data_IF_905378049460
#
_entry.id   IF_905378049460
#
_cell.length_a   1.000
_cell.length_b   1.000
_cell.length_c   1.000
_cell.angle_alpha   90.00
_cell.angle_beta   90.00
_cell.angle_gamma   90.00
#
_symmetry.space_group_name_H-M   'P 1'
#
loop_
_entity.id
_entity.type
_entity.pdbx_description
1 polymer ?
#
# COMPACT_ATOMS: atom_id res chain seq x y z
N UNK A 1 11.28 -24.80 9.70
CA UNK A 1 10.75 -25.46 10.23
C UNK A 1 9.59 -25.19 10.60
N UNK A 2 8.42 -25.97 9.58
CA UNK A 2 6.89 -25.45 9.88
C UNK A 2 6.20 -26.26 11.89
N UNK A 3 6.84 -25.18 12.76
CA UNK A 3 5.87 -25.21 13.57
C UNK A 3 4.76 -25.47 13.76
N UNK A 4 4.41 -27.03 14.19
CA UNK A 4 2.91 -27.30 14.51
C UNK A 4 1.99 -26.33 15.12
N UNK A 5 1.04 -25.41 14.92
CA UNK A 5 0.20 -24.54 15.89
C UNK A 5 -0.35 -25.45 17.15
N UNK A 6 0.62 -24.42 17.58
CA UNK A 6 0.22 -24.94 19.53
C UNK A 6 -1.03 -25.37 19.87
N UNK A 7 -1.66 -26.42 20.38
CA UNK A 7 -3.36 -26.79 21.06
C UNK A 7 -3.69 -26.00 21.87
N UNK A 8 -4.49 -24.77 21.78
CA UNK A 8 -4.80 -24.10 22.78
C UNK A 8 -5.48 -24.48 23.96
N UNK A 9 -5.02 -24.09 25.37
CA UNK A 9 -5.21 -24.94 26.60
C UNK A 9 -6.35 -25.06 26.80
N UNK A 10 -6.92 -25.61 28.10
CA UNK A 10 -8.22 -25.85 28.10
C UNK A 10 -8.50 -25.08 29.40
N UNK A 11 -9.66 -24.68 29.64
CA UNK A 11 -10.07 -23.44 30.78
C UNK A 11 -9.88 -23.71 32.06
N UNK A 12 -9.61 -24.93 31.98
CA UNK A 12 -8.73 -25.53 34.15
C UNK A 12 -7.30 -25.04 33.44
N UNK A 13 -6.59 -25.57 32.90
CA UNK A 13 -5.06 -25.03 32.98
C UNK A 13 -4.92 -23.47 32.87
N UNK A 14 -5.91 -22.82 32.19
CA UNK A 14 -5.84 -21.21 32.20
C UNK A 14 -6.21 -20.53 33.47
N UNK A 15 -7.45 -21.40 34.14
CA UNK A 15 -7.87 -21.06 35.29
C UNK A 15 -6.59 -21.19 36.62
N UNK A 16 -6.14 -22.34 36.41
CA UNK A 16 -4.28 -22.48 37.43
C UNK A 16 -3.58 -21.71 36.91
N UNK A 17 -3.42 -21.45 35.36
CA UNK A 17 -1.89 -20.56 35.67
C UNK A 17 -2.18 -18.64 36.16
N UNK A 18 -3.96 -18.48 35.89
CA UNK A 18 -4.03 -17.01 36.41
C UNK A 18 -3.92 -16.94 37.62
N UNK A 19 -3.93 -18.01 39.01
CA UNK A 19 -3.51 -18.66 40.54
C UNK A 19 -2.14 -18.44 40.66
N UNK A 20 -1.22 -19.16 39.66
CA UNK A 20 0.07 -19.29 39.78
C UNK A 20 0.97 -18.25 39.52
N UNK A 21 0.47 -17.30 38.40
CA UNK A 21 1.23 -16.50 38.21
C UNK A 21 0.33 -14.39 38.20
N UNK A 22 0.93 -14.18 39.31
CA UNK A 22 0.07 -12.57 39.06
C UNK A 22 0.33 -11.87 37.58
N UNK A 23 1.39 -12.01 36.78
CA UNK A 23 1.89 -11.07 35.67
C UNK A 23 0.45 -11.75 34.62
N UNK A 24 0.14 -13.21 34.53
CA UNK A 24 -1.01 -13.73 33.78
C UNK A 24 -2.45 -13.11 34.04
N UNK A 25 -2.59 -13.09 35.34
CA UNK A 25 -4.21 -12.48 35.91
C UNK A 25 -4.51 -11.19 35.35
N UNK A 26 -3.17 -10.44 35.75
CA UNK A 26 -2.88 -8.87 35.22
C UNK A 26 -3.33 -8.67 33.75
N UNK A 27 -2.74 -9.47 32.71
CA UNK A 27 -2.45 -9.87 31.34
C UNK A 27 -4.10 -9.49 30.87
N UNK A 28 -5.05 -10.98 31.58
CA UNK A 28 -6.31 -11.04 31.35
C UNK A 28 -7.29 -9.99 31.73
N UNK A 29 -6.63 -9.42 33.25
CA UNK A 29 -7.37 -8.29 33.09
C UNK A 29 -7.20 -6.88 32.85
N UNK A 30 -6.26 -6.49 32.32
CA UNK A 30 -6.04 -5.45 31.05
C UNK A 30 -6.82 -5.72 29.75
N UNK A 31 -6.68 -7.24 29.46
CA UNK A 31 -7.35 -7.42 28.65
C UNK A 31 -8.86 -7.28 28.23
N UNK A 32 -9.62 -7.48 29.66
CA UNK A 32 -10.65 -7.14 29.40
C UNK A 32 -11.08 -5.47 29.40
N UNK A 33 -10.12 -4.41 30.48
CA UNK A 33 -9.98 -3.21 30.48
C UNK A 33 -10.47 -2.96 28.63
N UNK A 34 -9.12 -3.11 27.69
CA UNK A 34 -8.77 -2.26 26.46
C UNK A 34 -10.19 -3.00 26.05
N UNK A 35 -10.53 -4.38 26.12
CA UNK A 35 -11.53 -4.97 24.87
C UNK A 35 -13.12 -4.20 25.39
N UNK A 36 -13.47 -3.64 26.56
CA UNK A 36 -14.45 -3.15 26.83
C UNK A 36 -15.13 -3.70 27.53
N UNK A 37 -15.01 -5.41 27.23
CA UNK A 37 -15.97 -6.18 27.60
C UNK A 37 -15.39 -7.51 28.38
N UNK A 38 -16.07 -8.64 29.23
CA UNK A 38 -15.03 -10.11 29.29
C UNK A 38 -14.98 -10.53 28.38
N UNK A 39 -13.93 -11.36 28.71
CA UNK A 39 -13.20 -12.38 28.10
C UNK A 39 -13.92 -13.66 27.69
N UNK A 40 -13.87 -14.50 26.63
CA UNK A 40 -14.40 -15.59 27.09
C UNK A 40 -13.12 -16.78 27.39
N UNK A 41 -13.59 -17.84 27.78
CA UNK A 41 -12.72 -19.32 28.06
C UNK A 41 -11.67 -19.53 26.74
N UNK A 42 -12.17 -18.91 26.14
CA UNK A 42 -11.57 -19.51 24.22
C UNK A 42 -10.44 -18.45 23.70
N UNK A 43 -11.32 -16.68 24.72
CA UNK A 43 -10.05 -15.85 24.12
C UNK A 43 -8.94 -15.77 25.63
N UNK A 44 -9.22 -16.52 26.41
CA UNK A 44 -8.18 -16.48 27.65
C UNK A 44 -7.45 -17.33 27.46
N UNK A 45 -7.97 -18.97 26.87
CA UNK A 45 -6.78 -19.91 26.02
C UNK A 45 -6.12 -19.06 24.81
N UNK A 46 -6.49 -18.41 24.18
CA UNK A 46 -5.47 -17.64 23.09
C UNK A 46 -4.49 -16.76 23.29
N UNK A 47 -4.59 -16.03 24.38
CA UNK A 47 -3.86 -14.85 25.06
C UNK A 47 -2.63 -15.50 25.87
N UNK A 48 -2.94 -17.21 26.63
CA UNK A 48 -2.33 -17.79 26.83
C UNK A 48 -1.50 -18.17 26.30
N UNK A 49 -2.36 -19.08 24.97
CA UNK A 49 -0.94 -19.49 23.76
C UNK A 49 -0.05 -18.62 23.75
N UNK A 50 -0.64 -17.30 23.43
CA UNK A 50 0.25 -16.20 22.81
C UNK A 50 1.66 -15.95 23.75
N UNK A 51 0.87 -15.99 25.41
CA UNK A 51 2.45 -15.72 26.43
C UNK A 51 3.30 -17.20 25.82
N UNK A 52 2.39 -17.97 26.49
CA UNK A 52 3.07 -19.33 27.44
C UNK A 52 4.03 -19.91 25.90
N UNK A 53 3.31 -19.95 24.60
CA UNK A 53 4.04 -20.67 23.30
C UNK A 53 4.52 -19.52 22.60
N UNK A 54 3.85 -18.47 22.11
CA UNK A 54 4.76 -17.99 21.35
C UNK A 54 5.58 -16.73 21.98
N UNK A 55 5.89 -16.82 23.11
CA UNK A 55 7.36 -16.26 23.88
C UNK A 55 6.53 -14.92 23.81
N UNK A 56 6.01 -14.12 23.46
CA UNK A 56 5.16 -12.74 23.89
C UNK A 56 5.40 -12.41 25.36
N UNK A 57 5.98 -11.77 26.39
CA UNK A 57 5.83 -11.12 27.50
C UNK A 57 4.64 -10.18 27.63
N UNK A 58 4.09 -10.50 28.31
CA UNK A 58 2.62 -9.79 28.88
C UNK A 58 2.37 -8.30 28.80
N UNK A 59 3.35 -7.77 29.34
CA UNK A 59 3.38 -6.25 28.63
C UNK A 59 3.15 -5.78 27.20
N UNK A 60 4.05 -6.64 26.05
CA UNK A 60 4.16 -6.83 24.80
C UNK A 60 2.36 -7.01 24.09
N UNK A 61 1.62 -8.13 24.76
CA UNK A 61 0.06 -8.86 24.58
C UNK A 61 -0.66 -7.37 24.64
N UNK A 62 -0.31 -6.54 26.57
CA UNK A 62 -1.14 -5.54 26.47
C UNK A 62 -0.88 -4.50 25.11
N UNK A 63 0.21 -4.21 24.68
CA UNK A 63 0.83 -3.14 23.40
C UNK A 63 -0.02 -3.57 22.55
N UNK A 64 -0.07 -4.92 22.08
CA UNK A 64 -1.26 -5.84 20.86
C UNK A 64 -2.37 -5.14 21.38
N UNK A 65 -2.49 -5.64 22.17
CA UNK A 65 -4.41 -5.22 22.52
C UNK A 65 -4.51 -3.97 21.99
N UNK A 66 -4.16 -2.63 22.93
CA UNK A 66 -4.10 -1.62 22.78
C UNK A 66 -4.44 -0.82 21.54
N UNK A 67 -2.96 -1.74 20.70
CA UNK A 67 -2.88 -1.02 19.16
C UNK A 67 -4.62 -1.53 18.08
N UNK A 68 -4.54 -2.81 18.42
CA UNK A 68 -5.78 -4.02 17.89
C UNK A 68 -6.92 -3.23 17.86
N UNK A 69 -7.21 -2.69 19.16
CA UNK A 69 -8.58 -1.86 19.62
C UNK A 69 -8.38 -0.25 18.69
N UNK A 70 -7.09 0.40 19.14
CA UNK A 70 -7.47 1.88 18.13
C UNK A 70 -7.46 2.13 16.87
N UNK A 71 -6.93 0.66 16.31
CA UNK A 71 -7.44 0.24 14.86
C UNK A 71 -9.00 -0.20 14.55
N UNK A 72 -9.43 -0.45 15.57
CA UNK A 72 -10.76 -1.17 15.21
C UNK A 72 -10.70 -2.54 14.76
N UNK A 73 -10.01 -2.99 14.79
CA UNK A 73 -9.37 -4.66 15.22
C UNK A 73 -9.16 -5.41 15.88
N UNK A 74 -9.50 -5.18 16.93
CA UNK A 74 -9.81 -6.50 18.23
C UNK A 74 -10.67 -7.58 18.55
N UNK A 75 -10.22 -8.29 17.29
CA UNK A 75 -10.97 -9.30 16.94
C UNK A 75 -9.83 -10.45 17.20
N UNK A 76 -10.25 -11.38 17.96
CA UNK A 76 -9.07 -12.58 18.61
C UNK A 76 -7.96 -12.89 17.09
N UNK A 77 -8.48 -13.36 16.38
CA UNK A 77 -8.41 -13.67 15.00
C UNK A 77 -7.23 -12.94 14.62
N UNK A 78 -7.01 -11.80 14.29
CA UNK A 78 -6.17 -10.49 14.22
C UNK A 78 -5.00 -10.31 14.95
N UNK A 79 -5.83 -10.57 16.71
CA UNK A 79 -4.51 -10.71 17.41
C UNK A 79 -3.68 -11.84 17.45
N UNK A 80 -4.20 -12.62 17.65
CA UNK A 80 -3.56 -14.01 17.27
C UNK A 80 -2.73 -13.76 15.63
N UNK A 81 -2.91 -13.69 14.99
CA UNK A 81 -2.23 -13.80 13.60
C UNK A 81 -1.16 -12.77 13.70
N UNK A 82 -1.33 -11.37 14.75
CA UNK A 82 -0.62 -10.47 14.74
C UNK A 82 0.53 -10.38 15.64
N UNK A 83 0.19 -11.40 16.77
CA UNK A 83 1.00 -12.17 17.75
C UNK A 83 2.09 -12.95 17.42
N UNK A 84 1.70 -13.79 16.19
CA UNK A 84 2.21 -14.43 15.56
C UNK A 84 3.18 -13.99 14.68
N UNK A 85 2.90 -13.20 14.15
CA UNK A 85 4.34 -12.17 13.26
C UNK A 85 4.82 -11.40 14.33
N UNK A 86 4.91 -11.30 15.04
CA UNK A 86 5.22 -10.43 16.36
C UNK A 86 6.14 -11.22 16.97
N UNK A 87 6.19 -12.29 17.22
CA UNK A 87 7.04 -13.67 17.68
C UNK A 87 8.12 -14.30 16.38
N UNK A 88 7.92 -13.90 15.49
CA UNK A 88 8.60 -14.58 14.50
C UNK A 88 9.58 -13.49 13.56
N UNK A 89 9.11 -12.09 14.10
CA UNK A 89 9.83 -11.13 13.65
C UNK A 89 11.13 -10.22 14.84
N UNK A 90 10.68 -11.49 15.74
CA UNK A 90 11.66 -11.48 17.44
C UNK A 90 11.04 -10.44 18.17
N UNK A 91 9.45 -9.56 18.17
CA UNK A 91 9.08 -8.49 18.67
C UNK A 91 8.56 -8.81 19.73
N UNK A 92 9.89 -9.38 20.90
CA UNK A 92 9.46 -9.56 22.11
C UNK A 92 10.07 -9.17 23.61
N UNK A 93 10.31 -7.56 23.01
CA UNK A 93 10.73 -6.91 24.38
C UNK A 93 9.60 -5.45 24.11
N UNK A 94 9.74 -4.66 25.32
CA UNK A 94 8.78 -3.50 25.09
C UNK A 94 9.35 -2.51 24.22
N UNK A 95 10.49 -2.45 23.95
CA UNK A 95 11.41 -1.69 23.15
C UNK A 95 10.87 -1.93 21.68
N UNK A 96 11.23 -2.80 21.28
CA UNK A 96 10.61 -3.51 19.64
C UNK A 96 8.88 -3.62 19.28
N UNK A 97 8.55 -3.33 20.45
CA UNK A 97 6.71 -3.32 20.20
C UNK A 97 6.80 -2.01 19.98
N UNK A 98 7.51 -0.62 20.86
CA UNK A 98 7.04 0.11 20.59
C UNK A 98 7.50 0.52 19.47
N UNK A 99 8.67 0.32 18.53
CA UNK A 99 9.59 0.69 17.46
C UNK A 99 8.37 0.19 16.55
N UNK A 100 8.19 -1.00 16.56
CA UNK A 100 7.04 -1.54 15.82
C UNK A 100 5.69 -0.83 15.49
N UNK A 101 4.96 -0.31 16.91
CA UNK A 101 4.11 0.42 16.64
C UNK A 101 3.98 1.95 15.82
N UNK A 102 4.89 2.56 16.14
CA UNK A 102 5.46 3.74 15.85
C UNK A 102 5.99 3.52 14.67
N UNK A 103 6.16 2.31 14.09
CA UNK A 103 5.90 2.17 12.27
C UNK A 103 4.91 1.58 11.34
N UNK A 104 3.73 1.20 12.65
CA UNK A 104 2.51 1.46 12.21
C UNK A 104 2.03 2.34 12.26
N UNK A 105 1.99 3.14 13.10
CA UNK A 105 1.17 4.66 12.85
C UNK A 105 1.85 5.61 12.14
N UNK A 106 3.50 5.25 11.60
CA UNK A 106 4.07 6.22 10.16
C UNK A 106 3.53 5.67 9.56
N UNK A 107 2.72 4.72 8.82
CA UNK A 107 2.32 3.98 7.66
C UNK A 107 0.98 4.21 7.63
N UNK A 108 0.30 4.46 8.75
CA UNK A 108 -1.17 4.99 8.97
C UNK A 108 -1.72 6.67 8.50
N UNK A 109 -0.31 7.44 9.07
CA UNK A 109 -0.83 8.35 8.53
C UNK A 109 -0.14 8.62 7.19
N UNK A 110 1.06 7.82 7.00
CA UNK A 110 0.91 8.25 5.06
C UNK A 110 0.01 7.91 4.48
N UNK A 111 -0.48 7.08 4.78
CA UNK A 111 -1.97 6.58 4.05
C UNK A 111 -3.13 7.57 4.03
N UNK A 112 -3.21 8.29 5.27
CA UNK A 112 -4.29 8.62 5.43
C UNK A 112 -3.87 10.57 4.47
N UNK A 113 -2.46 10.89 4.51
CA UNK A 113 -2.66 11.91 3.62
C UNK A 113 -2.38 11.44 2.32
N UNK A 114 -2.01 10.12 1.83
CA UNK A 114 -2.46 9.67 0.25
C UNK A 114 -4.31 9.59 -0.09
N UNK A 115 -4.82 9.02 1.40
CA UNK A 115 -6.14 9.06 1.32
C UNK A 115 -7.43 10.36 1.11
N UNK A 116 -6.64 11.60 1.61
CA UNK A 116 -7.39 12.52 1.93
C UNK A 116 -6.67 13.52 0.06
N UNK A 117 -5.74 13.13 -0.09
CA UNK A 117 -5.18 13.67 -1.61
C UNK A 117 -6.21 13.36 -2.57
N UNK A 118 -6.17 11.68 -2.43
CA UNK A 118 -6.56 11.39 -3.64
C UNK A 118 -8.49 11.45 -3.27
N UNK A 119 -8.63 11.88 -2.46
CA UNK A 119 -10.52 12.29 -2.29
C UNK A 119 -11.18 10.94 -1.98
N UNK A 120 -11.35 9.92 -1.47
CA UNK A 120 -11.85 8.59 -1.37
C UNK A 120 -12.47 9.07 -0.01
N UNK A 121 -13.50 8.30 0.16
CA UNK A 121 -14.34 8.42 1.37
C UNK A 121 -12.98 6.83 2.69
N UNK A 122 -12.85 7.00 3.49
CA UNK A 122 -12.33 6.49 4.63
C UNK A 122 -12.42 4.77 4.50
N UNK A 123 -11.80 4.72 4.69
CA UNK A 123 -11.47 3.01 4.42
C UNK A 123 -9.66 2.90 4.99
N UNK A 124 -9.57 1.20 5.22
CA UNK A 124 -8.42 0.54 5.53
C UNK A 124 -7.97 0.54 3.77
N UNK A 125 -6.32 0.88 3.59
CA UNK A 125 -5.87 0.73 2.49
C UNK A 125 -5.61 -0.62 1.63
N UNK A 126 -5.48 -1.03 0.64
CA UNK A 126 -5.05 -2.30 0.24
C UNK A 126 -3.66 -2.76 0.20
N UNK A 127 -3.21 -4.15 0.56
CA UNK A 127 -1.63 -4.19 0.38
C UNK A 127 -0.75 -3.50 -0.13
N UNK A 128 -0.93 -3.17 -1.61
CA UNK A 128 -0.69 -2.21 -2.44
C UNK A 128 -0.13 -1.65 -2.09
N UNK A 129 -1.34 -0.52 -1.52
CA UNK A 129 -1.55 1.07 -1.02
C UNK A 129 -0.72 1.15 0.45
N UNK A 130 -1.08 0.05 0.81
CA UNK A 130 -0.12 0.24 2.17
C UNK A 130 1.39 -0.33 1.89
N UNK A 131 2.13 -0.73 1.24
CA UNK A 131 3.48 -0.58 0.78
C UNK A 131 4.22 0.67 -0.15
N UNK A 132 2.89 1.33 -1.04
CA UNK A 132 3.21 2.41 -1.91
C UNK A 132 3.10 4.07 -0.91
N UNK A 133 2.25 3.94 -0.10
CA UNK A 133 1.54 4.83 0.59
C UNK A 133 3.04 5.56 1.46
N UNK A 134 3.80 4.44 2.30
CA UNK A 134 4.71 5.57 3.19
C UNK A 134 6.16 5.78 2.10
N UNK A 135 6.17 5.08 0.95
CA UNK A 135 7.41 5.20 0.04
C UNK A 135 6.92 6.18 -0.85
N UNK A 136 5.75 7.30 -1.04
CA UNK A 136 5.53 8.03 -2.12
C UNK A 136 5.92 9.39 -0.74
N UNK A 137 5.00 9.62 0.41
CA UNK A 137 5.06 10.46 1.42
C UNK A 137 6.52 10.62 2.26
N UNK A 138 6.89 9.29 2.30
CA UNK A 138 7.89 9.70 3.66
C UNK A 138 9.32 9.50 2.96
N UNK A 139 9.32 8.30 1.80
CA UNK A 139 10.98 7.99 1.48
C UNK A 139 11.12 8.96 0.23
N UNK A 140 10.18 9.33 -0.52
CA UNK A 140 10.29 10.43 -1.70
C UNK A 140 10.22 11.89 -1.10
N UNK A 141 9.16 12.25 -0.29
CA UNK A 141 8.94 13.46 0.41
C UNK A 141 7.86 13.57 -0.53
N UNK A 142 6.82 13.38 -1.31
CA UNK A 142 5.93 14.02 -1.88
C UNK A 142 4.59 14.10 -0.84
N UNK A 143 4.38 16.00 -1.01
CA UNK A 143 3.49 16.38 -0.11
C UNK A 143 2.16 16.00 -0.99
N UNK A 144 0.90 16.19 -0.32
CA UNK A 144 -0.69 16.00 -0.67
C UNK A 144 -1.06 16.66 -2.30
N UNK A 145 -0.30 17.78 -2.46
CA UNK A 145 -0.57 18.81 -4.11
C UNK A 145 -0.10 17.69 -5.26
N UNK A 146 1.24 17.06 -5.00
CA UNK A 146 1.73 16.00 -6.01
C UNK A 146 1.40 14.71 -5.68
N UNK A 147 1.03 14.35 -4.90
CA UNK A 147 -0.50 13.08 -4.82
C UNK A 147 -1.14 13.48 -5.65
N UNK A 148 -1.69 14.13 -5.31
CA UNK A 148 -3.24 14.79 -5.91
C UNK A 148 -2.91 14.70 -7.69
N UNK A 149 -1.87 15.45 -7.92
CA UNK A 149 -1.70 15.67 -9.69
C UNK A 149 -0.95 14.09 -9.97
N UNK A 150 -0.47 13.47 -9.11
CA UNK A 150 -0.39 12.03 -9.77
C UNK A 150 -1.59 11.50 -9.45
N UNK A 151 -2.78 11.46 -9.04
CA UNK A 151 -3.82 10.62 -9.17
C UNK A 151 -4.47 10.91 -10.34
N UNK A 152 -4.76 12.65 -10.76
CA UNK A 152 -5.48 13.15 -11.71
C UNK A 152 -5.14 12.71 -13.28
N UNK A 153 -3.71 12.43 -13.25
CA UNK A 153 -3.29 11.58 -14.67
C UNK A 153 -3.43 10.44 -14.47
N UNK A 154 -3.21 9.45 -13.34
CA UNK A 154 -3.48 8.58 -12.90
C UNK A 154 -5.22 8.40 -13.41
N UNK A 155 -6.26 9.01 -13.47
CA UNK A 155 -7.67 9.03 -13.99
C UNK A 155 -7.62 9.57 -15.32
N UNK A 156 -6.68 10.24 -15.89
CA UNK A 156 -6.93 10.62 -17.32
C UNK A 156 -5.86 9.80 -18.07
N UNK A 157 -5.33 8.59 -17.51
CA UNK A 157 -4.51 8.09 -18.35
C UNK A 157 -4.80 6.66 -18.03
N UNK A 158 -5.67 6.56 -17.49
CA UNK A 158 -6.05 4.99 -16.79
C UNK A 158 -7.58 4.79 -16.69
N UNK A 159 -8.37 5.86 -16.90
CA UNK A 159 -9.56 5.92 -16.61
C UNK A 159 -9.99 5.77 -15.04
N UNK A 160 -9.56 5.39 -13.98
CA UNK A 160 -9.96 4.95 -13.23
C UNK A 160 -8.94 4.95 -11.96
N UNK A 161 -8.88 4.88 -11.09
CA UNK A 161 -7.63 5.22 -9.98
C UNK A 161 -6.88 3.51 -9.63
N UNK A 162 -5.72 3.93 -9.74
CA UNK A 162 -4.83 2.55 -10.00
C UNK A 162 -3.88 2.32 -9.57
N UNK A 163 -3.70 2.18 -8.06
CA UNK A 163 -2.42 2.60 -7.36
C UNK A 163 -0.87 2.07 -8.09
N UNK A 164 -1.14 0.93 -8.48
CA UNK A 164 0.29 0.70 -9.62
C UNK A 164 0.82 1.68 -10.45
N UNK A 165 -0.48 2.38 -11.10
CA UNK A 165 -0.46 2.87 -12.47
C UNK A 165 0.24 4.24 -11.96
N UNK A 166 -0.27 4.75 -10.65
CA UNK A 166 0.43 6.31 -10.22
C UNK A 166 1.61 6.17 -9.73
N UNK A 167 2.18 4.67 -8.83
CA UNK A 167 3.16 4.67 -8.75
C UNK A 167 4.43 4.63 -9.90
N UNK A 168 4.01 4.82 -10.67
CA UNK A 168 4.65 4.61 -12.19
C UNK A 168 4.66 6.19 -12.46
N UNK A 169 4.10 6.98 -11.66
CA UNK A 169 4.03 8.52 -12.06
C UNK A 169 5.18 8.77 -11.07
N UNK A 170 5.08 8.90 -10.22
CA UNK A 170 5.31 9.21 -8.78
C UNK A 170 6.89 8.61 -8.86
N UNK A 171 7.28 7.37 -9.21
CA UNK A 171 8.62 6.84 -8.92
C UNK A 171 9.69 7.34 -10.52
N UNK A 172 8.43 7.94 -11.73
CA UNK A 172 9.59 8.69 -12.33
C UNK A 172 9.73 10.01 -12.32
N UNK A 173 8.96 10.73 -11.42
CA UNK A 173 9.23 11.90 -10.89
C UNK A 173 10.25 12.32 -9.69
N UNK A 174 10.11 11.18 -8.95
CA UNK A 174 11.26 10.73 -8.01
C UNK A 174 12.81 10.29 -8.44
N UNK A 175 13.02 9.89 -9.84
CA UNK A 175 14.10 9.82 -10.63
C UNK A 175 14.43 11.00 -11.29
N UNK A 176 13.68 11.62 -12.02
CA UNK A 176 13.65 13.00 -12.70
C UNK A 176 14.05 14.00 -11.48
N UNK A 177 13.63 13.80 -10.48
CA UNK A 177 14.30 15.15 -9.66
C UNK A 177 12.45 16.61 -9.50
N UNK A 178 11.57 15.84 -10.14
CA UNK A 178 10.56 16.40 -9.96
C UNK A 178 9.67 16.66 -8.41
N UNK A 179 9.89 17.85 -8.24
CA UNK A 179 9.42 17.67 -6.74
C UNK A 179 7.69 18.90 -6.38
N UNK A 180 7.67 19.67 -7.65
CA UNK A 180 6.61 20.81 -7.39
C UNK A 180 5.37 20.07 -8.65
N UNK A 181 4.19 21.09 -8.20
CA UNK A 181 3.41 20.68 -9.55
C UNK A 181 3.47 21.37 -10.93
N UNK A 182 4.45 22.26 -10.70
CA UNK A 182 4.62 23.11 -11.76
C UNK A 182 5.95 22.20 -12.65
N UNK A 183 6.73 21.78 -12.04
CA UNK A 183 7.94 20.92 -12.69
C UNK A 183 7.00 19.46 -13.42
N UNK A 184 6.11 19.17 -12.29
CA UNK A 184 5.28 17.66 -13.09
C UNK A 184 4.64 18.49 -14.46
N UNK A 185 3.98 19.81 -14.78
CA UNK A 185 3.22 20.63 -15.44
C UNK A 185 4.41 20.91 -16.55
N UNK A 186 5.22 20.76 -16.55
CA UNK A 186 6.33 21.30 -17.55
C UNK A 186 7.18 20.02 -17.91
N UNK A 187 7.24 18.85 -17.06
CA UNK A 187 7.34 17.62 -17.73
C UNK A 187 6.73 16.84 -18.15
N UNK A 188 5.01 16.90 -18.23
CA UNK A 188 3.91 17.31 -19.17
C UNK A 188 4.40 17.28 -20.55
N UNK A 189 3.98 18.68 -20.64
CA UNK A 189 4.92 19.75 -21.65
C UNK A 189 5.91 19.07 -22.73
N UNK A 190 6.57 18.51 -22.22
CA UNK A 190 8.34 18.44 -22.44
C UNK A 190 8.01 17.02 -23.12
N UNK A 191 7.16 16.05 -22.70
CA UNK A 191 6.84 14.88 -23.20
C UNK A 191 5.67 14.37 -23.93
N UNK A 192 4.68 15.55 -23.69
CA UNK A 192 4.18 15.57 -25.17
C UNK A 192 4.30 16.29 -26.62
N UNK A 193 5.47 17.42 -26.54
CA UNK A 193 6.46 17.77 -27.56
C UNK A 193 7.25 16.64 -28.12
N UNK A 194 7.92 15.65 -27.05
CA UNK A 194 8.81 14.83 -27.90
C UNK A 194 7.81 13.77 -28.43
N UNK A 195 6.88 13.04 -28.03
CA UNK A 195 5.71 12.49 -28.38
C UNK A 195 5.31 12.64 -29.76
N UNK A 196 5.02 13.96 -29.91
CA UNK A 196 4.58 14.62 -31.82
C UNK A 196 5.86 14.91 -32.20
N UNK A 197 7.26 14.93 -32.26
CA UNK A 197 8.37 15.13 -32.78
C UNK A 197 8.91 13.38 -33.16
N UNK A 198 8.78 12.15 -32.75
CA UNK A 198 8.28 10.89 -32.74
C UNK A 198 7.42 10.29 -33.85
N UNK A 199 6.39 10.76 -33.62
CA UNK A 199 5.13 10.46 -34.34
C UNK A 199 5.32 11.25 -35.50
N UNK A 200 6.12 12.49 -35.83
CA UNK A 200 6.41 12.99 -37.18
C UNK A 200 8.04 11.86 -38.05
N UNK A 201 8.75 11.60 -37.61
CA UNK A 201 9.83 10.96 -38.04
C UNK A 201 9.29 9.21 -38.09
N UNK A 202 8.49 8.77 -37.83
CA UNK A 202 7.82 7.95 -38.22
C UNK A 202 6.92 7.48 -39.40
N UNK A 203 6.07 8.76 -39.62
CA UNK A 203 5.53 8.79 -41.33
C UNK A 203 6.52 9.12 -42.64
N UNK A 204 6.42 7.66 -43.67
CA UNK A 204 6.99 8.06 -44.64
C UNK A 204 6.41 9.16 -45.14
N UNK A 205 7.39 10.65 -46.04
CA UNK A 205 6.96 10.98 -46.60
C UNK A 205 5.87 10.69 -48.07
N UNK A 206 4.36 11.62 -48.00
CA UNK A 206 3.68 10.97 -49.59
C UNK A 206 5.19 11.48 -50.85
N UNK A 207 5.30 10.26 -51.30
CA UNK A 207 5.87 10.60 -52.93
C UNK A 207 5.17 10.50 -53.39
N UNK A 208 4.65 11.67 -53.46
CA UNK A 208 3.92 12.13 -54.84
C UNK A 208 5.05 12.03 -56.04
N UNK A 209 4.76 10.86 -56.29
CA UNK A 209 5.90 10.85 -58.08
C UNK A 209 5.12 11.46 -59.04
N UNK A 210 5.57 12.80 -59.56
CA UNK A 210 5.13 13.85 -60.66
C UNK A 210 5.16 13.23 -61.59
N UNK A 211 6.46 12.59 -61.71
CA UNK A 211 6.95 11.71 -63.12
C UNK A 211 6.19 10.89 -63.87
N UNK A 212 5.65 9.95 -63.31
CA UNK A 212 4.60 9.18 -63.60
C UNK A 212 3.15 9.96 -64.39
N UNK A 213 2.56 11.08 -64.12
CA UNK A 213 1.74 11.74 -64.64
C UNK A 213 2.00 12.34 -66.02
N UNK A 214 3.31 12.53 -65.95
CA UNK A 214 3.79 13.11 -67.67
C UNK A 214 3.40 12.17 -68.35
N UNK A 215 4.45 10.34 -68.22
CA UNK A 215 4.27 9.45 -68.89
C UNK A 215 2.77 9.10 -69.44
N UNK A 216 1.49 9.10 -68.60
CA UNK A 216 0.59 9.10 -69.35
C UNK A 216 -0.31 9.47 -70.31
N UNK A 217 0.56 10.78 -70.37
CA UNK A 217 -0.12 11.85 -71.22
C UNK A 217 -0.23 11.53 -72.71
N UNK A 218 0.94 11.07 -72.80
CA UNK A 218 1.63 10.91 -74.17
C UNK A 218 1.33 9.70 -75.70
N UNK A 219 -0.21 9.01 -74.52
CA UNK A 219 -1.02 7.95 -75.38
C UNK A 219 -2.53 8.15 -75.64
N UNK A 220 -2.59 9.73 -75.91
CA UNK A 220 -3.83 9.79 -77.05
C UNK A 220 -3.85 11.00 -77.80
N UNK A 221 -3.02 10.64 -79.14
CA UNK A 221 -2.87 11.45 -80.63
C UNK A 221 -1.96 10.19 -81.15
N UNK A 222 -2.93 9.18 -82.31
CA UNK A 222 -2.69 8.77 -83.55
C UNK A 222 -3.72 8.22 -84.07
N UNK A 223 -4.48 8.50 -85.16
CA UNK A 223 -4.77 9.29 -86.65
C UNK A 223 -5.10 9.10 -86.64
N UNK A 224 -6.09 10.41 -88.22
CA UNK A 224 -6.98 10.12 -89.19
C UNK A 224 -7.46 9.19 -90.03
N UNK A 225 -8.31 9.10 -90.73
CA UNK A 225 -9.01 8.94 -91.90
C UNK A 225 -8.96 7.84 -92.49
N UNK A 226 -9.93 6.92 -92.86
CA UNK A 226 -10.12 6.71 -94.52
C UNK A 226 -11.86 6.99 -94.98
#
# INVERSE_FOLDING_TARGET
HILSRPQKPDSEFVAKRMTESTEIACLMQSAQEILGRLISSGESATLLMIHDDFGLPSDVIVMLLQYAASVGRANMRYIEKTAMNWADDEINTHEKAEERLRLLSEKQKAWRTVEQAIGIPHRAPSSREEAFAPVWVRDWGFGPDMIREAYDRTIDGAGKYKPGYMNRILERWHKEGVTTTKQAAEEQMERASSKKKAAKREKPAPTFDIDEYEATSIYDTKDTKG
#
